data_IF_996685610440
#
_entry.id   IF_996685610440
#
_cell.length_a   1.000
_cell.length_b   1.000
_cell.length_c   1.000
_cell.angle_alpha   90.00
_cell.angle_beta   90.00
_cell.angle_gamma   90.00
#
_symmetry.space_group_name_H-M   'P 1'
#
loop_
_entity.id
_entity.type
_entity.pdbx_description
1 polymer ?
#
# COMPACT_ATOMS: atom_id res chain seq x y z
N UNK A 1 -28.64 -1.14 36.50
CA UNK A 1 -28.29 -0.48 35.66
C UNK A 1 -26.66 0.59 35.26
N UNK A 2 -25.89 -0.35 34.61
CA UNK A 2 -24.42 0.63 34.46
C UNK A 2 -24.48 0.77 33.64
N UNK A 3 -24.28 2.34 33.57
CA UNK A 3 -24.45 3.68 32.70
C UNK A 3 -22.66 2.77 31.90
N UNK A 4 -22.81 2.60 30.70
CA UNK A 4 -21.83 2.48 29.91
C UNK A 4 -21.50 4.38 29.43
N UNK A 5 -20.70 4.42 30.23
CA UNK A 5 -20.18 5.56 29.77
C UNK A 5 -19.15 5.60 28.41
N UNK A 6 -19.35 5.78 27.28
CA UNK A 6 -18.58 5.51 25.93
C UNK A 6 -17.38 7.02 26.11
N UNK A 7 -16.31 6.96 26.62
CA UNK A 7 -15.28 8.17 26.28
C UNK A 7 -14.94 8.13 25.01
N UNK A 8 -15.50 9.33 24.59
CA UNK A 8 -15.85 9.85 23.00
C UNK A 8 -13.98 9.56 22.49
N UNK A 9 -13.52 10.55 23.74
CA UNK A 9 -11.47 10.20 23.61
C UNK A 9 -10.55 9.54 23.18
N UNK A 10 -11.08 8.39 24.31
CA UNK A 10 -10.46 7.00 23.95
C UNK A 10 -10.77 6.17 22.55
N UNK A 11 -11.97 6.42 22.30
CA UNK A 11 -12.95 5.73 21.06
C UNK A 11 -11.92 6.55 19.74
N UNK A 12 -12.17 8.16 20.00
CA UNK A 12 -11.64 8.49 18.57
C UNK A 12 -9.87 8.65 18.53
N UNK A 13 -9.26 8.29 19.87
CA UNK A 13 -7.49 8.27 19.90
C UNK A 13 -7.18 6.87 19.02
N UNK A 14 -8.36 5.68 19.45
CA UNK A 14 -8.34 3.99 19.12
C UNK A 14 -8.71 3.92 17.34
N UNK A 15 -9.54 5.31 17.17
CA UNK A 15 -9.67 5.08 15.49
C UNK A 15 -8.86 5.74 15.05
N UNK A 16 -8.30 7.06 15.34
CA UNK A 16 -7.23 7.65 14.46
C UNK A 16 -5.96 6.61 14.64
N UNK A 17 -5.64 6.15 15.27
CA UNK A 17 -4.58 4.89 15.43
C UNK A 17 -4.91 3.66 14.27
N UNK A 18 -6.11 3.24 14.17
CA UNK A 18 -6.43 2.20 13.44
C UNK A 18 -7.09 2.84 12.37
N UNK A 19 -7.03 4.02 11.90
CA UNK A 19 -7.90 4.88 10.56
C UNK A 19 -6.56 5.68 9.85
N UNK A 20 -5.41 5.93 10.22
CA UNK A 20 -3.92 6.34 10.06
C UNK A 20 -3.62 5.33 8.67
N UNK A 21 -3.81 4.59 8.17
CA UNK A 21 -3.43 3.30 7.53
C UNK A 21 -4.76 2.20 8.38
N UNK A 22 -5.61 1.49 7.45
CA UNK A 22 -6.27 1.15 8.01
C UNK A 22 -6.37 -0.38 8.55
N UNK A 23 -5.49 -0.54 9.95
CA UNK A 23 -5.84 -1.79 10.64
C UNK A 23 -7.26 -2.01 10.74
N UNK A 24 -7.66 -3.43 10.01
CA UNK A 24 -8.93 -4.15 10.34
C UNK A 24 -9.01 -4.98 11.38
N UNK A 25 -8.41 -4.50 12.75
CA UNK A 25 -8.85 -4.90 13.47
C UNK A 25 -10.16 -4.68 14.43
N UNK A 26 -11.67 -4.89 13.80
CA UNK A 26 -12.74 -4.69 14.17
C UNK A 26 -12.40 -5.63 15.96
N UNK A 27 -12.02 -5.13 16.92
CA UNK A 27 -11.87 -5.54 17.93
C UNK A 27 -13.35 -4.59 19.02
N UNK A 28 -13.98 -5.25 19.38
CA UNK A 28 -14.87 -4.15 20.13
C UNK A 28 -14.44 -3.60 21.06
N UNK A 29 -14.60 -2.35 21.62
CA UNK A 29 -13.63 -1.21 22.44
C UNK A 29 -14.13 -1.82 23.76
N UNK A 30 -15.08 -2.44 24.21
CA UNK A 30 -15.36 -3.17 25.32
C UNK A 30 -14.64 -4.18 26.20
N UNK A 31 -13.96 -4.58 25.35
CA UNK A 31 -13.05 -5.84 26.25
C UNK A 31 -11.54 -5.43 26.12
N UNK A 32 -11.08 -4.22 26.06
CA UNK A 32 -9.62 -4.34 26.43
C UNK A 32 -9.53 -4.37 28.09
N UNK A 33 -9.85 -5.38 28.75
CA UNK A 33 -9.78 -4.84 30.70
C UNK A 33 -9.88 -6.39 30.69
N UNK A 34 -8.60 -7.42 30.93
CA UNK A 34 -8.75 -8.33 31.70
C UNK A 34 -8.86 -9.77 30.55
N UNK A 35 -8.00 -10.37 30.42
CA UNK A 35 -7.30 -11.72 30.15
C UNK A 35 -6.07 -11.88 29.76
N UNK A 36 -4.92 -12.15 29.92
CA UNK A 36 -3.72 -12.26 29.51
C UNK A 36 -3.95 -14.58 28.95
N UNK A 37 -3.75 -14.87 28.10
CA UNK A 37 -3.88 -16.14 27.41
C UNK A 37 -3.75 -16.67 25.98
N UNK A 38 -2.06 -16.76 25.54
CA UNK A 38 -1.44 -17.97 24.87
C UNK A 38 -2.52 -18.44 23.83
N UNK A 39 -2.55 -18.16 22.75
CA UNK A 39 -2.25 -19.30 21.65
C UNK A 39 -1.89 -18.96 20.20
N UNK A 40 -0.77 -18.83 19.99
CA UNK A 40 -0.12 -20.24 19.89
C UNK A 40 -0.07 -20.73 18.15
N UNK A 41 0.78 -19.92 17.05
CA UNK A 41 1.46 -20.73 16.36
C UNK A 41 2.91 -20.06 15.84
N UNK A 42 4.01 -20.81 16.10
CA UNK A 42 5.19 -20.64 15.92
C UNK A 42 5.69 -20.68 14.71
N UNK A 43 6.41 -19.14 14.27
CA UNK A 43 7.93 -19.35 13.78
C UNK A 43 8.67 -18.48 13.78
N UNK A 44 9.76 -19.29 14.21
CA UNK A 44 11.08 -18.33 15.37
C UNK A 44 11.64 -17.93 13.47
N UNK A 45 12.61 -16.64 13.57
CA UNK A 45 13.83 -16.28 13.21
C UNK A 45 14.04 -14.93 13.17
N UNK A 46 14.08 -14.34 14.09
CA UNK A 46 15.80 -12.94 14.44
C UNK A 46 15.81 -12.99 16.13
N UNK A 47 17.23 -12.91 16.19
CA UNK A 47 17.16 -12.74 17.91
C UNK A 47 18.50 -11.90 17.89
N UNK A 48 18.13 -10.40 18.68
CA UNK A 48 18.79 -9.64 18.59
C UNK A 48 18.52 -8.79 19.49
N UNK A 49 18.55 -8.88 20.66
CA UNK A 49 18.62 -8.39 21.74
C UNK A 49 18.14 -7.03 22.31
N UNK A 50 17.26 -7.11 23.18
CA UNK A 50 17.42 -6.06 24.29
C UNK A 50 16.13 -5.06 24.72
N UNK A 51 15.31 -4.67 25.23
CA UNK A 51 14.87 -3.68 26.08
C UNK A 51 13.28 -3.35 25.52
N UNK A 52 12.22 -2.88 26.62
CA UNK A 52 11.24 -2.34 26.62
C UNK A 52 10.34 -3.10 25.39
N UNK A 53 8.98 -3.34 25.79
CA UNK A 53 8.07 -4.04 24.80
C UNK A 53 7.83 -3.77 23.37
N UNK A 54 8.66 -4.32 22.53
CA UNK A 54 8.10 -4.27 21.01
C UNK A 54 6.63 -4.12 20.68
N UNK A 55 5.87 -3.78 20.87
CA UNK A 55 4.48 -4.07 19.88
C UNK A 55 5.24 -4.37 18.85
N UNK A 56 4.77 -5.49 18.62
CA UNK A 56 4.52 -6.08 16.94
C UNK A 56 4.20 -4.97 15.87
N UNK A 57 5.66 -5.56 15.38
CA UNK A 57 5.44 -4.02 13.91
C UNK A 57 4.18 -4.18 12.84
N UNK A 58 3.46 -3.33 12.67
CA UNK A 58 1.92 -2.66 12.28
C UNK A 58 1.97 -3.22 10.69
N UNK A 59 0.63 -3.86 10.76
CA UNK A 59 0.84 -4.68 9.11
C UNK A 59 0.49 -3.33 8.63
N UNK A 60 1.02 -3.07 7.17
CA UNK A 60 0.74 -2.15 6.34
C UNK A 60 -0.55 -2.06 5.81
N UNK A 61 -1.62 -1.22 5.76
CA UNK A 61 -2.51 -0.71 5.39
C UNK A 61 -2.60 0.09 3.59
N UNK A 62 -2.96 -0.90 2.67
CA UNK A 62 -2.57 -0.22 1.66
C UNK A 62 -3.48 0.73 1.11
N UNK A 63 -3.48 1.34 0.16
CA UNK A 63 -4.14 2.03 -0.76
C UNK A 63 -4.23 1.61 -1.77
N UNK A 64 -5.65 1.29 -2.68
CA UNK A 64 -5.88 0.85 -3.81
C UNK A 64 -6.78 1.48 -4.38
N UNK A 65 -6.15 1.60 -5.89
CA UNK A 65 -6.75 2.36 -6.50
C UNK A 65 -7.01 1.50 -8.07
N UNK A 66 -8.41 1.25 -8.77
CA UNK A 66 -8.55 1.00 -9.56
C UNK A 66 -8.85 1.84 -10.85
N UNK A 67 -8.54 1.33 -12.08
CA UNK A 67 -8.54 2.56 -13.14
C UNK A 67 -8.90 1.38 -14.19
N UNK A 68 -10.25 1.97 -14.77
CA UNK A 68 -10.57 1.10 -16.11
C UNK A 68 -10.69 2.27 -17.41
N UNK A 69 -10.32 1.33 -18.11
CA UNK A 69 -10.44 2.66 -19.68
C UNK A 69 -11.32 1.98 -20.22
N UNK A 70 -12.36 2.59 -20.48
CA UNK A 70 -13.99 2.09 -21.27
C UNK A 70 -13.77 2.38 -22.91
N UNK A 71 -12.59 2.69 -23.95
CA UNK A 71 -12.19 3.06 -24.81
C UNK A 71 -11.56 2.36 -25.96
N UNK A 72 -11.21 2.23 -26.99
CA UNK A 72 -10.83 1.50 -27.93
C UNK A 72 -9.37 2.12 -28.07
N UNK A 73 -9.00 3.24 -27.31
CA UNK A 73 -8.07 4.12 -27.36
C UNK A 73 -6.99 3.61 -26.02
N UNK A 74 -5.77 3.92 -26.58
CA UNK A 74 -4.68 3.82 -25.13
C UNK A 74 -4.87 5.49 -24.23
N UNK A 75 -5.38 5.47 -23.00
CA UNK A 75 -5.61 6.73 -22.29
C UNK A 75 -4.51 6.74 -21.09
N UNK A 76 -4.05 8.37 -21.02
CA UNK A 76 -3.23 8.81 -19.50
C UNK A 76 -3.92 8.61 -18.68
N UNK A 77 -3.72 7.47 -17.46
CA UNK A 77 -4.13 8.12 -16.35
C UNK A 77 -2.94 8.92 -15.17
N UNK A 78 -3.95 9.56 -14.39
CA UNK A 78 -2.72 10.39 -13.32
C UNK A 78 -3.35 10.17 -12.08
N UNK A 79 -2.62 9.46 -11.55
CA UNK A 79 -2.76 9.14 -9.67
C UNK A 79 -2.11 10.29 -8.82
N UNK A 80 -2.97 10.86 -7.98
CA UNK A 80 -2.23 11.45 -6.94
C UNK A 80 -1.88 12.95 -7.69
N UNK A 81 -1.42 13.61 -6.50
CA UNK A 81 -1.00 15.19 -6.83
C UNK A 81 -2.18 15.75 -6.59
N UNK A 82 -2.98 15.86 -5.68
CA UNK A 82 -4.07 17.38 -5.11
C UNK A 82 -3.81 18.36 -5.64
N UNK A 83 -2.61 18.80 -5.27
CA UNK A 83 -2.38 20.31 -5.80
C UNK A 83 -2.64 20.90 -6.55
N UNK A 84 -2.15 19.89 -7.51
CA UNK A 84 -2.30 20.39 -9.27
C UNK A 84 -3.80 19.60 -9.33
N UNK A 85 -4.21 18.42 -9.92
CA UNK A 85 -5.65 17.84 -9.62
C UNK A 85 -6.37 17.96 -8.88
N UNK A 86 -6.23 17.91 -7.32
CA UNK A 86 -7.89 17.89 -6.74
C UNK A 86 -9.22 18.17 -7.31
N UNK A 87 -9.17 19.66 -8.29
CA UNK A 87 -10.13 20.71 -8.77
C UNK A 87 -10.06 20.10 -10.02
N UNK A 88 -9.23 19.40 -10.48
CA UNK A 88 -9.27 19.09 -12.06
C UNK A 88 -9.73 17.81 -12.78
N UNK A 89 -11.01 18.12 -13.93
CA UNK A 89 -11.73 17.39 -14.66
C UNK A 89 -10.97 16.00 -14.53
N UNK A 90 -11.53 15.01 -13.69
CA UNK A 90 -11.39 13.41 -13.80
C UNK A 90 -9.36 13.18 -13.49
N UNK A 91 -9.78 14.25 -12.50
CA UNK A 91 -8.23 14.25 -11.13
C UNK A 91 -7.22 14.31 -12.40
N UNK A 92 -7.31 15.20 -13.22
CA UNK A 92 -6.50 15.06 -14.83
C UNK A 92 -5.88 14.14 -15.54
N UNK A 93 -6.91 13.03 -15.26
CA UNK A 93 -6.92 11.64 -15.95
C UNK A 93 -7.69 12.04 -16.70
N UNK A 94 -6.89 11.43 -18.32
CA UNK A 94 -7.86 11.69 -19.46
C UNK A 94 -9.42 11.03 -19.40
N UNK A 95 -10.26 11.97 -20.22
CA UNK A 95 -12.08 11.40 -20.53
C UNK A 95 -12.45 9.67 -21.20
N UNK A 96 -12.76 9.05 -20.23
CA UNK A 96 -12.96 7.52 -20.64
C UNK A 96 -12.33 6.60 -19.39
N UNK A 97 -11.50 7.03 -18.44
CA UNK A 97 -11.17 6.41 -17.55
C UNK A 97 -11.66 6.57 -16.62
N UNK A 98 -12.48 5.71 -15.50
CA UNK A 98 -12.84 5.63 -14.64
C UNK A 98 -12.08 5.06 -13.11
N UNK A 99 -11.89 6.13 -12.33
CA UNK A 99 -11.08 5.59 -10.93
C UNK A 99 -11.49 5.93 -10.01
N UNK A 100 -11.25 4.50 -9.51
CA UNK A 100 -12.71 3.62 -8.20
C UNK A 100 -11.25 3.64 -7.15
N UNK A 101 -11.74 3.28 -5.81
CA UNK A 101 -10.86 2.85 -4.75
C UNK A 101 -11.11 1.28 -4.53
N UNK A 102 -10.41 0.64 -3.99
CA UNK A 102 -10.99 -0.59 -3.55
C UNK A 102 -11.96 -0.59 -2.35
N UNK A 103 -11.93 0.33 -1.39
CA UNK A 103 -12.68 -0.01 -0.36
C UNK A 103 -14.44 1.03 -0.64
N UNK A 104 -15.41 0.24 0.02
CA UNK A 104 -16.60 0.34 0.06
C UNK A 104 -17.26 2.22 0.60
N UNK A 105 -17.48 2.92 -0.09
CA UNK A 105 -18.19 4.06 0.45
C UNK A 105 -16.49 5.29 0.72
N UNK A 106 -15.52 5.17 -0.20
CA UNK A 106 -14.55 5.68 0.05
C UNK A 106 -14.74 5.98 -1.38
N UNK A 107 -14.35 7.21 -1.88
CA UNK A 107 -14.34 7.77 -3.25
C UNK A 107 -12.90 8.44 -3.20
N UNK A 108 -12.24 7.92 -4.82
CA UNK A 108 -11.08 8.30 -4.94
C UNK A 108 -10.74 10.18 -4.57
N UNK A 109 -11.68 10.69 -4.66
CA UNK A 109 -11.48 12.51 -4.42
C UNK A 109 -11.12 12.27 -3.06
N UNK A 110 -11.68 11.47 -2.03
CA UNK A 110 -11.40 11.61 -0.69
C UNK A 110 -9.80 10.60 -0.59
N UNK A 111 -9.49 9.78 -1.39
CA UNK A 111 -7.92 9.18 -0.91
C UNK A 111 -7.43 10.33 -1.34
N UNK A 112 -7.77 11.18 -2.27
CA UNK A 112 -6.62 11.81 -3.25
C UNK A 112 -5.93 13.04 -2.03
N UNK A 113 -6.76 13.93 -1.32
CA UNK A 113 -6.91 14.64 -0.61
C UNK A 113 -6.11 14.38 1.03
N UNK A 114 -6.55 12.75 1.34
CA UNK A 114 -5.61 12.02 2.47
C UNK A 114 -4.08 11.93 1.83
N UNK A 115 -3.59 11.68 1.00
CA UNK A 115 -2.34 11.69 0.37
C UNK A 115 -1.88 12.78 0.27
N UNK A 116 -2.75 14.48 0.10
CA UNK A 116 -1.96 15.54 0.45
C UNK A 116 -1.64 15.90 2.26
N UNK A 117 -3.05 15.83 2.97
CA UNK A 117 -2.85 16.20 4.59
C UNK A 117 -2.27 14.66 4.87
N UNK A 118 -2.32 13.81 4.77
CA UNK A 118 -0.89 12.65 5.51
C UNK A 118 -0.11 11.77 4.79
N UNK A 119 0.67 12.66 4.16
CA UNK A 119 1.45 12.14 2.96
C UNK A 119 1.93 10.62 4.08
N UNK A 120 2.81 9.93 2.68
CA UNK A 120 3.12 8.72 3.18
C UNK A 120 4.23 8.17 2.08
N UNK A 121 5.11 7.65 2.65
CA UNK A 121 6.30 6.69 1.84
C UNK A 121 5.96 5.01 1.84
N UNK A 122 5.96 4.81 0.30
CA UNK A 122 5.79 3.29 0.10
C UNK A 122 7.04 3.05 -0.21
N UNK A 123 6.34 1.34 0.35
CA UNK A 123 8.10 0.41 0.72
C UNK A 123 7.48 -0.79 -1.15
N UNK A 124 6.20 -0.59 -1.19
CA UNK A 124 5.98 -1.66 -2.64
C UNK A 124 4.39 -1.29 -3.38
N UNK A 125 4.76 -0.95 -4.36
CA UNK A 125 3.47 -0.67 -5.35
C UNK A 125 3.02 -2.21 -6.44
N UNK A 126 1.84 -2.71 -5.62
CA UNK A 126 1.39 -3.78 -6.45
C UNK A 126 0.70 -3.30 -7.85
N UNK A 127 1.11 -3.91 -8.76
CA UNK A 127 0.21 -3.77 -10.40
C UNK A 127 -0.14 -4.72 -10.44
N UNK A 128 -1.75 -4.99 -10.90
CA UNK A 128 -2.33 -6.36 -11.18
C UNK A 128 -3.61 -5.96 -12.22
N UNK A 129 -3.56 -6.58 -13.01
CA UNK A 129 -4.60 -6.17 -14.59
C UNK A 129 -4.73 -7.89 -15.31
N UNK A 130 -5.68 -8.12 -15.67
CA UNK A 130 -6.20 -9.21 -16.45
C UNK A 130 -5.10 -9.20 -17.98
N UNK A 131 -4.58 -8.37 -18.13
CA UNK A 131 -4.08 -8.01 -19.45
C UNK A 131 -2.60 -7.92 -19.08
N UNK A 132 -1.71 -8.84 -19.40
CA UNK A 132 -0.47 -9.02 -19.19
C UNK A 132 0.52 -7.83 -20.02
N UNK A 133 0.32 -6.85 -20.52
CA UNK A 133 0.47 -5.91 -21.48
C UNK A 133 0.90 -4.63 -20.69
N UNK A 134 -1.01 -4.52 -20.01
CA UNK A 134 -1.09 -3.56 -18.83
C UNK A 134 -0.35 -3.49 -17.91
N UNK A 135 0.47 -4.57 -16.99
CA UNK A 135 1.37 -4.37 -16.08
C UNK A 135 2.70 -3.80 -16.57
N UNK A 136 3.08 -4.00 -17.46
CA UNK A 136 4.09 -3.50 -18.07
C UNK A 136 4.06 -1.77 -18.12
N UNK A 137 2.98 -1.04 -18.29
CA UNK A 137 3.82 0.10 -18.45
C UNK A 137 3.88 1.01 -17.44
N UNK A 138 4.42 1.78 -17.93
CA UNK A 138 5.92 2.31 -17.14
C UNK A 138 4.89 3.71 -16.04
N UNK A 139 5.50 3.42 -14.92
CA UNK A 139 4.91 4.42 -14.21
C UNK A 139 6.01 5.58 -13.84
N UNK A 140 5.22 7.37 -14.42
CA UNK A 140 5.97 7.95 -14.18
C UNK A 140 5.82 9.21 -13.11
N UNK A 141 6.81 9.00 -12.22
CA UNK A 141 6.45 9.56 -10.73
C UNK A 141 6.98 11.16 -11.10
N UNK A 142 6.43 12.15 -10.69
CA UNK A 142 7.18 13.71 -11.37
C UNK A 142 6.30 14.11 -9.86
N UNK A 143 6.88 15.00 -9.41
CA UNK A 143 7.17 15.78 -7.85
C UNK A 143 7.17 17.60 -8.59
N UNK A 144 6.25 18.19 -8.45
CA UNK A 144 6.51 20.06 -8.85
C UNK A 144 6.38 20.63 -7.42
N UNK A 145 7.58 21.28 -7.42
CA UNK A 145 7.64 22.37 -6.37
C UNK A 145 7.14 23.07 -6.61
N UNK A 146 6.62 24.33 -5.23
CA UNK A 146 6.33 25.75 -5.54
C UNK A 146 6.80 26.49 -6.16
N UNK A 147 8.50 26.86 -6.39
CA UNK A 147 9.07 27.61 -7.30
C UNK A 147 9.20 26.62 -8.71
N UNK A 148 8.46 25.96 -9.16
CA UNK A 148 8.46 25.54 -11.05
C UNK A 148 8.94 24.38 -10.52
N UNK A 149 10.13 24.16 -9.88
CA UNK A 149 11.27 23.21 -10.17
C UNK A 149 10.56 21.91 -10.28
N UNK A 150 10.52 21.16 -11.31
CA UNK A 150 10.50 19.33 -11.23
C UNK A 150 11.54 18.41 -11.18
N UNK A 151 11.08 17.42 -10.88
CA UNK A 151 11.62 16.37 -10.94
C UNK A 151 10.39 14.86 -11.24
N UNK A 152 11.03 14.58 -12.30
CA UNK A 152 10.43 12.81 -13.11
C UNK A 152 11.34 11.66 -12.91
N UNK A 153 10.78 10.53 -12.34
CA UNK A 153 11.25 9.46 -12.16
C UNK A 153 10.72 8.21 -12.82
N UNK A 154 11.04 7.66 -14.08
CA UNK A 154 10.00 6.35 -14.52
C UNK A 154 10.66 5.30 -13.92
N UNK A 155 9.61 4.45 -13.06
CA UNK A 155 9.84 3.10 -13.03
C UNK A 155 9.27 1.90 -13.69
N UNK A 156 9.73 1.24 -14.59
CA UNK A 156 9.40 0.29 -14.93
C UNK A 156 9.15 -1.11 -14.65
N UNK A 157 8.07 -1.38 -14.51
CA UNK A 157 7.53 -2.89 -14.29
C UNK A 157 8.18 -3.74 -14.48
N UNK A 158 8.45 -4.09 -15.62
CA UNK A 158 9.39 -4.94 -16.10
C UNK A 158 10.69 -5.72 -15.31
N UNK A 159 11.20 -4.69 -14.86
CA UNK A 159 12.72 -4.46 -14.45
C UNK A 159 12.49 -5.37 -12.80
N UNK A 160 11.13 -5.66 -12.60
CA UNK A 160 10.84 -6.21 -11.53
C UNK A 160 10.39 -7.28 -11.25
N UNK A 161 9.95 -8.40 -12.72
CA UNK A 161 9.35 -9.65 -13.50
C UNK A 161 10.88 -10.07 -12.74
N UNK A 162 10.15 -11.27 -12.31
CA UNK A 162 10.98 -12.27 -11.69
C UNK A 162 10.68 -13.55 -12.28
N UNK A 163 11.81 -14.52 -13.34
CA UNK A 163 11.45 -15.50 -14.11
C UNK A 163 10.70 -16.74 -13.23
N UNK A 164 11.15 -16.68 -11.91
CA UNK A 164 10.28 -17.74 -10.71
C UNK A 164 8.72 -17.51 -10.62
N UNK A 165 7.78 -16.04 -10.97
CA UNK A 165 6.87 -15.51 -10.59
C UNK A 165 5.97 -16.62 -11.13
N UNK A 166 5.11 -17.54 -10.92
CA UNK A 166 4.10 -18.34 -11.74
C UNK A 166 2.52 -17.65 -11.95
N UNK A 167 2.53 -15.93 -11.82
CA UNK A 167 1.27 -15.50 -12.04
C UNK A 167 1.32 -14.37 -12.90
N UNK A 168 1.14 -14.84 -13.75
CA UNK A 168 1.19 -13.42 -15.47
C UNK A 168 0.65 -12.15 -15.24
N UNK A 169 -0.69 -11.86 -13.99
CA UNK A 169 -1.39 -11.00 -14.06
C UNK A 169 -1.20 -9.94 -12.55
N UNK A 170 0.03 -9.97 -12.18
CA UNK A 170 0.81 -9.39 -11.03
C UNK A 170 1.97 -8.71 -11.11
N UNK A 171 2.49 -7.47 -10.93
CA UNK A 171 4.18 -7.14 -11.03
C UNK A 171 4.02 -6.90 -9.65
N UNK A 172 4.81 -6.97 -8.45
CA UNK A 172 5.16 -6.11 -7.47
C UNK A 172 6.36 -5.45 -7.19
N UNK A 173 6.00 -3.71 -7.68
CA UNK A 173 7.40 -3.09 -7.89
C UNK A 173 7.78 -2.59 -6.54
N UNK A 174 9.03 -2.96 -5.64
CA UNK A 174 10.18 -2.11 -4.84
C UNK A 174 10.75 -0.69 -5.00
N UNK A 175 9.33 -0.39 -5.03
CA UNK A 175 9.81 1.37 -4.85
C UNK A 175 9.64 2.07 -3.51
N UNK A 176 10.71 2.85 -2.96
CA UNK A 176 10.45 3.72 -1.89
C UNK A 176 10.15 5.38 -2.67
N UNK A 177 8.82 5.48 -2.76
CA UNK A 177 8.42 6.80 -3.41
C UNK A 177 7.39 7.87 -2.19
N UNK A 178 7.51 8.86 -1.80
CA UNK A 178 7.39 9.34 -1.02
C UNK A 178 6.17 10.59 -1.88
N UNK A 179 4.76 10.20 -1.63
CA UNK A 179 3.37 10.53 -1.95
C UNK A 179 2.69 11.61 -1.05
N UNK A 180 2.68 12.82 -1.65
CA UNK A 180 1.97 13.62 -1.06
C UNK A 180 1.09 14.83 -2.10
N UNK A 181 0.92 15.61 -1.57
CA UNK A 181 0.14 16.32 -2.31
C UNK A 181 1.38 17.24 -3.69
N UNK A 182 1.76 17.02 -3.37
CA UNK A 182 2.67 17.77 -4.79
C UNK A 182 3.16 16.37 -6.07
N UNK A 183 3.10 15.61 -5.48
CA UNK A 183 3.61 14.10 -6.41
C UNK A 183 2.48 13.57 -6.98
N UNK A 184 2.76 13.20 -8.12
CA UNK A 184 1.46 12.12 -8.85
C UNK A 184 2.48 11.71 -9.98
N UNK A 185 1.72 10.45 -10.13
CA UNK A 185 2.20 9.24 -11.06
C UNK A 185 1.18 9.49 -12.31
N UNK A 186 1.98 9.32 -13.68
CA UNK A 186 1.51 8.83 -15.20
C UNK A 186 1.76 7.70 -15.17
N UNK A 187 0.74 7.28 -16.28
CA UNK A 187 0.62 5.83 -16.82
C UNK A 187 -0.70 6.06 -17.69
N UNK A 188 -0.04 4.33 -19.11
CA UNK A 188 -1.00 4.36 -19.81
C UNK A 188 -1.92 3.38 -19.51
N UNK A 189 -3.10 3.27 -19.38
CA UNK A 189 -4.33 2.41 -19.64
C UNK A 189 -4.27 2.20 -20.54
N UNK A 190 -3.93 1.03 -21.07
CA UNK A 190 -4.70 0.48 -22.79
C UNK A 190 -6.00 0.15 -22.84
N UNK A 191 -6.38 0.47 -24.12
CA UNK A 191 -7.68 0.12 -24.54
C UNK A 191 -8.42 -1.20 -23.97
N UNK A 192 -9.67 -0.65 -22.95
CA UNK A 192 -10.46 -1.52 -22.82
C UNK A 192 -9.76 -2.46 -21.23
N UNK A 193 -8.83 -1.70 -21.30
CA UNK A 193 -7.82 -2.17 -19.92
C UNK A 193 -8.51 -2.00 -18.41
N UNK A 194 -8.37 -2.64 -17.67
CA UNK A 194 -8.43 -2.90 -16.00
C UNK A 194 -7.69 -3.12 -15.08
N UNK A 195 -6.69 -1.86 -14.78
CA UNK A 195 -5.79 -2.44 -13.49
C UNK A 195 -5.83 -1.83 -12.13
N UNK A 196 -5.53 -2.41 -11.38
CA UNK A 196 -5.50 -2.24 -9.99
C UNK A 196 -3.89 -1.71 -9.70
N UNK A 197 -4.08 -0.84 -8.93
CA UNK A 197 -2.57 0.02 -8.17
C UNK A 197 -3.31 -0.50 -6.72
N UNK A 198 -2.01 -1.13 -5.57
CA UNK A 198 -2.04 -1.37 -4.84
C UNK A 198 -0.92 -0.33 -3.44
N UNK A 199 -0.70 0.28 -3.58
CA UNK A 199 0.10 1.31 -2.40
C UNK A 199 0.24 1.04 -1.20
N UNK A 200 1.48 0.18 -0.70
CA UNK A 200 1.95 -0.35 0.36
C UNK A 200 2.38 0.58 1.28
N UNK A 201 2.08 1.50 2.55
CA UNK A 201 3.03 2.34 2.61
C UNK A 201 3.47 1.58 3.78
N UNK A 202 5.28 2.34 3.46
CA UNK A 202 6.13 2.45 4.49
C UNK A 202 5.88 3.21 6.54
N UNK A 203 5.36 4.35 5.80
CA UNK A 203 5.20 5.58 6.95
C UNK A 203 4.18 5.85 6.07
N UNK A 204 3.53 6.51 7.30
CA UNK A 204 2.26 7.63 7.18
C UNK A 204 2.60 8.97 8.31
N UNK A 205 2.67 10.14 7.25
CA UNK A 205 2.67 11.05 8.53
C UNK A 205 0.95 11.28 9.15
N UNK A 206 1.01 11.79 10.18
CA UNK A 206 -0.46 12.37 10.78
C UNK A 206 0.12 13.11 11.73
N UNK A 207 -0.34 14.52 11.29
CA UNK A 207 -0.07 15.66 12.28
C UNK A 207 -0.92 15.33 13.75
N UNK A 208 -2.19 14.78 13.68
CA UNK A 208 -3.41 15.08 14.47
C UNK A 208 -2.73 13.85 15.74
N UNK A 209 -2.20 12.88 15.32
CA UNK A 209 -1.07 11.72 16.60
C UNK A 209 -0.48 12.95 17.52
N UNK A 210 0.37 14.10 17.48
CA UNK A 210 1.11 14.87 17.63
C UNK A 210 0.30 15.39 18.99
N UNK A 211 -1.09 16.29 18.43
CA UNK A 211 -1.87 16.97 19.48
C UNK A 211 -2.86 16.31 20.34
N UNK A 212 -2.43 14.93 20.37
CA UNK A 212 -2.92 14.15 21.28
C UNK A 212 -2.29 13.16 21.86
N UNK A 213 -0.85 14.00 22.07
CA UNK A 213 0.06 13.65 23.33
C UNK A 213 1.08 12.15 23.01
N UNK A 214 0.70 11.89 21.65
CA UNK A 214 1.64 10.73 21.01
C UNK A 214 3.45 11.47 21.25
N UNK A 215 4.16 11.62 22.24
CA UNK A 215 4.94 12.34 22.21
C UNK A 215 5.64 12.92 20.71
N UNK A 216 4.63 13.99 20.38
CA UNK A 216 5.15 14.52 19.25
C UNK A 216 5.71 13.83 18.15
N UNK A 217 5.26 12.53 17.78
CA UNK A 217 5.52 11.94 17.09
C UNK A 217 4.74 12.22 15.90
N UNK A 218 4.59 12.54 14.70
CA UNK A 218 3.06 12.15 13.66
C UNK A 218 3.51 11.53 12.79
N UNK A 219 5.15 10.79 12.70
CA UNK A 219 4.91 9.22 11.54
C UNK A 219 4.76 8.06 12.41
N UNK A 220 3.60 7.52 11.21
CA UNK A 220 3.42 6.16 11.79
C UNK A 220 4.24 5.23 10.80
N UNK A 221 5.23 4.24 11.42
CA UNK A 221 5.65 3.45 10.68
C UNK A 221 4.88 1.68 10.35
N UNK A 222 5.21 1.26 9.83
CA UNK A 222 4.40 -0.08 9.04
C UNK A 222 5.53 -0.87 8.77
N UNK A 223 5.30 -2.32 8.60
CA UNK A 223 5.92 -3.65 8.16
C UNK A 223 5.96 -3.53 7.03
N UNK A 224 7.50 -4.11 6.12
CA UNK A 224 7.73 -4.33 4.87
C UNK A 224 6.49 -5.53 4.50
N UNK A 225 5.29 -5.16 3.45
CA UNK A 225 4.77 -6.34 3.14
C UNK A 225 5.71 -7.80 2.89
N UNK A 226 4.90 -8.57 3.21
CA UNK A 226 5.32 -10.05 2.96
C UNK A 226 5.30 -10.45 1.35
N UNK A 227 6.37 -10.39 0.46
CA UNK A 227 6.44 -10.89 -0.73
C UNK A 227 6.63 -12.49 -0.94
N UNK A 228 5.41 -13.06 -0.87
CA UNK A 228 5.35 -14.58 -0.77
C UNK A 228 6.39 -15.37 -2.55
N UNK A 229 7.25 -15.56 -1.61
CA UNK A 229 8.67 -16.51 -2.92
C UNK A 229 8.03 -17.80 -2.18
N UNK A 230 7.38 -18.33 -3.40
CA UNK A 230 7.07 -19.80 -3.63
C UNK A 230 8.76 -20.11 -3.13
N UNK A 231 9.06 -20.82 -1.75
CA UNK A 231 10.50 -21.74 -1.72
C UNK A 231 10.31 -22.75 -3.29
N UNK A 232 11.55 -22.55 -3.33
CA UNK A 232 12.07 -23.09 -4.70
C UNK A 232 11.40 -25.05 -4.49
N UNK A 233 10.46 -25.08 -5.15
CA UNK A 233 9.19 -26.04 -5.25
C UNK A 233 10.30 -27.17 -6.30
N UNK A 234 11.27 -27.39 -6.07
CA UNK A 234 11.98 -28.63 -6.72
C UNK A 234 11.52 -29.33 -7.71
N UNK A 235 11.44 -28.09 -9.22
CA UNK A 235 11.13 -29.35 -10.11
C UNK A 235 10.68 -30.81 -10.28
N UNK A 236 9.42 -30.91 -10.57
CA UNK A 236 9.69 -32.64 -10.12
C UNK A 236 10.47 -33.79 -11.21
N UNK A 237 11.02 -32.75 -12.43
CA UNK A 237 12.14 -33.26 -13.10
C UNK A 237 13.41 -33.58 -12.46
N UNK A 238 13.92 -32.99 -11.60
CA UNK A 238 15.29 -33.44 -10.72
C UNK A 238 15.92 -35.01 -10.88
N UNK A 239 17.10 -35.17 -11.61
CA UNK A 239 17.15 -36.28 -11.43
C UNK A 239 17.45 -36.93 -9.71
N UNK A 240 17.18 -38.23 -8.96
CA UNK A 240 17.56 -38.23 -7.56
C UNK A 240 19.32 -38.50 -7.79
N UNK A 241 20.14 -37.39 -6.99
CA UNK A 241 21.25 -37.89 -7.13
C UNK A 241 21.46 -39.30 -6.72
N UNK A 242 22.39 -39.89 -7.46
CA UNK A 242 22.87 -40.91 -7.32
C UNK A 242 23.19 -41.83 -5.98
N UNK A 243 22.87 -42.85 -5.13
CA UNK A 243 23.20 -43.55 -4.19
C UNK A 243 24.47 -43.59 -3.72
N UNK A 244 25.15 -42.78 -2.64
CA UNK A 244 26.62 -43.33 -2.93
C UNK A 244 26.80 -44.14 -2.16
N UNK A 245 26.37 -45.59 -1.73
CA UNK A 245 26.23 -46.43 -1.45
C UNK A 245 26.90 -47.69 -1.90
N UNK A 246 28.01 -46.62 -2.97
CA UNK A 246 28.72 -48.29 -4.06
C UNK A 246 29.87 -47.72 -4.15
N UNK A 247 31.61 -47.58 -3.43
CA UNK A 247 32.20 -47.32 -3.59
C UNK A 247 32.84 -47.34 -2.22
#
# INVERSE_FOLDING_TARGET
MKKLNLNINEYLSQVDNAYSGANGIYGDPLYSGMVGGTQGMNDMYFSGANGAGASAPTPPSPYRVTVFNSTDGDLEAVLFGFNKYGNASNFGSAAGLALTTGFTGVDYAQLLRQSATEPFETSLVRVRSSNSSQILETLNITTIDANGKQCTAPVSPEDYFSAAQFQAGIVDVEVAMTLNGSTFITTTILALARVTYTFFPAEVVNTTRALRGFSGNPVKQFSAPQVKILANQRPASYPALPNSSNY
#
